data_IF_835650899887
#
_entry.id   IF_835650899887
#
_cell.length_a   1.000
_cell.length_b   1.000
_cell.length_c   1.000
_cell.angle_alpha   90.00
_cell.angle_beta   90.00
_cell.angle_gamma   90.00
#
_symmetry.space_group_name_H-M   'P 1'
#
loop_
_entity.id
_entity.type
_entity.pdbx_description
1 polymer ?
#
# COMPACT_ATOMS: atom_id res chain seq x y z
N UNK A 1 -41.92 -44.03 6.66
CA UNK A 1 -41.34 -44.40 7.82
C UNK A 1 -39.58 -44.34 7.12
N UNK A 2 -39.18 -44.96 6.29
CA UNK A 2 -38.04 -44.83 7.06
C UNK A 2 -37.18 -42.88 6.52
N UNK A 3 -37.52 -41.96 6.13
CA UNK A 3 -37.49 -40.88 6.65
C UNK A 3 -37.73 -40.17 8.16
N UNK A 4 -38.45 -40.65 8.61
CA UNK A 4 -38.58 -40.21 10.22
C UNK A 4 -37.53 -41.05 11.23
N UNK A 5 -37.16 -41.99 10.60
CA UNK A 5 -35.99 -43.29 11.23
C UNK A 5 -34.50 -42.30 10.98
N UNK A 6 -34.65 -41.62 10.03
CA UNK A 6 -33.17 -41.13 9.29
C UNK A 6 -33.24 -39.59 10.45
N UNK A 7 -34.57 -38.88 10.27
CA UNK A 7 -34.40 -38.08 11.36
C UNK A 7 -34.08 -38.15 12.90
N UNK A 8 -34.09 -39.25 13.63
CA UNK A 8 -34.02 -39.87 14.63
C UNK A 8 -33.33 -40.32 14.63
N UNK A 9 -32.41 -40.93 13.72
CA UNK A 9 -31.32 -41.70 13.60
C UNK A 9 -30.40 -40.46 13.65
N UNK A 10 -30.05 -39.59 13.16
CA UNK A 10 -29.66 -38.29 13.47
C UNK A 10 -29.70 -37.54 14.19
N UNK A 11 -30.37 -37.05 14.49
CA UNK A 11 -31.11 -35.99 16.02
C UNK A 11 -29.77 -36.86 17.45
N UNK A 12 -30.05 -37.97 17.11
CA UNK A 12 -29.53 -38.65 18.51
C UNK A 12 -27.50 -38.14 18.45
N UNK A 13 -27.14 -38.30 16.95
CA UNK A 13 -25.74 -38.10 17.11
C UNK A 13 -24.88 -36.73 16.47
N UNK A 14 -26.35 -35.75 16.24
CA UNK A 14 -25.52 -34.33 16.25
C UNK A 14 -25.66 -33.85 17.89
N UNK A 15 -24.11 -33.13 18.22
CA UNK A 15 -23.64 -32.26 19.08
C UNK A 15 -23.87 -31.32 18.93
N UNK A 16 -24.61 -30.22 19.57
CA UNK A 16 -24.70 -28.66 19.58
C UNK A 16 -24.03 -28.07 20.51
N UNK A 17 -22.68 -27.28 20.50
CA UNK A 17 -22.36 -26.50 21.19
C UNK A 17 -22.87 -25.44 20.94
N UNK A 18 -23.56 -24.64 22.23
CA UNK A 18 -24.75 -23.61 22.41
C UNK A 18 -24.09 -22.86 23.06
N UNK A 19 -23.39 -21.70 22.48
CA UNK A 19 -22.78 -19.94 23.35
C UNK A 19 -23.70 -19.21 24.21
N UNK A 20 -24.48 -18.69 24.65
CA UNK A 20 -25.54 -18.16 25.39
C UNK A 20 -24.66 -16.77 25.52
N UNK A 21 -25.00 -15.55 25.26
CA UNK A 21 -24.05 -14.59 25.32
C UNK A 21 -25.06 -13.86 26.06
N UNK A 22 -25.51 -12.98 26.89
CA UNK A 22 -25.77 -11.85 27.10
C UNK A 22 -26.11 -10.80 26.51
N UNK A 23 -25.07 -10.05 25.48
CA UNK A 23 -25.08 -9.18 24.71
C UNK A 23 -24.46 -9.58 23.58
N UNK A 24 -25.17 -9.02 22.15
CA UNK A 24 -24.53 -8.98 21.21
C UNK A 24 -23.04 -8.54 20.83
N UNK A 25 -22.74 -7.62 21.81
CA UNK A 25 -21.52 -7.32 21.55
C UNK A 25 -20.28 -8.27 21.97
N UNK A 26 -20.67 -8.87 23.23
CA UNK A 26 -19.84 -10.26 23.69
C UNK A 26 -20.34 -11.05 22.15
N UNK A 27 -21.03 -11.40 21.97
CA UNK A 27 -21.39 -12.24 21.07
C UNK A 27 -20.68 -12.52 19.99
N UNK A 28 -19.98 -10.93 19.37
CA UNK A 28 -19.08 -10.56 18.58
C UNK A 28 -17.44 -10.89 19.17
N UNK A 29 -16.89 -10.57 20.66
CA UNK A 29 -15.63 -10.85 20.66
C UNK A 29 -15.57 -12.01 20.85
N UNK A 30 -16.11 -12.87 21.53
CA UNK A 30 -16.80 -14.51 21.73
C UNK A 30 -16.15 -14.91 20.20
N UNK A 31 -16.53 -14.46 19.23
CA UNK A 31 -16.87 -15.07 17.67
C UNK A 31 -15.41 -14.98 17.11
N UNK A 32 -14.83 -13.72 17.32
CA UNK A 32 -13.30 -13.36 17.06
C UNK A 32 -12.34 -14.11 17.71
N UNK A 33 -12.37 -14.47 18.54
CA UNK A 33 -11.40 -15.08 19.64
C UNK A 33 -12.05 -17.17 19.32
N UNK A 34 -12.80 -17.05 19.06
CA UNK A 34 -13.18 -18.53 18.42
C UNK A 34 -12.74 -18.68 16.94
N UNK A 35 -13.00 -17.86 16.11
CA UNK A 35 -12.95 -17.95 14.73
C UNK A 35 -11.20 -17.76 14.55
N UNK A 36 -10.04 -17.54 15.27
CA UNK A 36 -8.75 -17.01 15.63
C UNK A 36 -7.94 -18.47 14.92
N UNK A 37 -8.30 -19.79 15.12
CA UNK A 37 -7.84 -21.27 14.24
C UNK A 37 -8.30 -21.59 13.71
N UNK A 38 -9.16 -21.38 12.46
CA UNK A 38 -9.19 -22.01 11.18
C UNK A 38 -10.32 -21.80 10.29
N UNK A 39 -11.43 -20.99 10.20
CA UNK A 39 -12.40 -20.26 9.06
C UNK A 39 -12.78 -19.28 8.83
N UNK A 40 -12.29 -18.60 7.79
CA UNK A 40 -12.77 -16.47 7.87
C UNK A 40 -14.21 -16.55 7.67
N UNK A 41 -14.65 -16.87 8.51
CA UNK A 41 -16.17 -16.49 9.17
C UNK A 41 -16.03 -15.73 10.60
N UNK A 42 -16.12 -14.16 10.45
CA UNK A 42 -16.13 -13.73 12.28
C UNK A 42 -16.21 -12.41 12.18
N UNK A 43 -16.47 -11.70 11.33
CA UNK A 43 -16.87 -10.34 11.71
C UNK A 43 -17.64 -9.65 10.55
N UNK A 44 -17.95 -10.30 9.52
CA UNK A 44 -18.94 -10.09 8.16
C UNK A 44 -19.76 -10.92 8.41
N UNK A 45 -20.15 -11.80 8.80
CA UNK A 45 -21.50 -12.45 9.61
C UNK A 45 -22.32 -11.96 10.46
N UNK A 46 -21.65 -11.55 11.52
CA UNK A 46 -22.02 -10.83 12.48
C UNK A 46 -22.94 -9.43 12.09
N UNK A 47 -21.96 -8.43 11.29
CA UNK A 47 -22.46 -7.21 10.47
C UNK A 47 -23.59 -7.74 9.77
N UNK A 48 -23.71 -8.71 9.03
CA UNK A 48 -25.06 -9.27 8.27
C UNK A 48 -25.67 -9.59 8.70
N UNK A 49 -25.90 -10.56 9.72
CA UNK A 49 -26.93 -10.82 11.15
C UNK A 49 -27.24 -9.98 11.89
N UNK A 50 -26.64 -8.91 12.03
CA UNK A 50 -27.17 -7.30 12.63
C UNK A 50 -27.69 -6.76 12.21
N UNK A 51 -27.46 -6.24 10.50
CA UNK A 51 -28.41 -5.72 9.23
C UNK A 51 -29.28 -6.56 9.18
N UNK A 52 -29.59 -7.68 9.21
CA UNK A 52 -30.67 -8.68 8.81
C UNK A 52 -32.11 -8.04 10.17
N UNK A 53 -31.07 -8.16 11.43
CA UNK A 53 -32.17 -8.00 12.47
C UNK A 53 -33.14 -6.44 12.42
N UNK A 54 -31.92 -6.13 12.06
CA UNK A 54 -32.73 -4.38 11.67
C UNK A 54 -33.91 -4.16 10.72
N UNK A 55 -33.92 -4.80 9.29
CA UNK A 55 -34.87 -5.29 8.91
C UNK A 55 -36.00 -6.10 9.09
N UNK A 56 -35.70 -6.94 9.92
CA UNK A 56 -37.01 -7.75 10.12
C UNK A 56 -37.63 -7.72 11.43
N UNK A 57 -37.37 -6.12 11.86
CA UNK A 57 -38.50 -5.53 13.06
C UNK A 57 -39.78 -5.11 12.65
N UNK A 58 -40.17 -4.59 10.96
CA UNK A 58 -41.41 -4.48 10.80
C UNK A 58 -41.41 -5.55 9.74
N UNK A 59 -42.87 -6.45 9.90
CA UNK A 59 -43.52 -7.58 9.22
C UNK A 59 -43.62 -7.12 7.76
N UNK A 60 -43.11 -6.23 7.13
CA UNK A 60 -43.35 -5.78 5.89
C UNK A 60 -42.04 -6.55 4.77
N UNK A 61 -41.03 -6.96 5.21
CA UNK A 61 -39.59 -6.86 4.45
C UNK A 61 -39.23 -8.19 3.90
N UNK A 62 -40.33 -9.07 3.50
CA UNK A 62 -39.51 -10.45 2.73
C UNK A 62 -38.27 -9.59 1.43
N UNK A 63 -39.21 -9.02 0.37
CA UNK A 63 -38.58 -8.71 -0.39
C UNK A 63 -36.90 -8.03 -0.33
N UNK A 64 -37.21 -7.27 0.93
CA UNK A 64 -35.82 -6.47 1.50
C UNK A 64 -34.78 -7.21 1.79
N UNK A 65 -35.80 -8.67 2.44
CA UNK A 65 -34.23 -9.03 2.83
C UNK A 65 -33.46 -9.73 2.00
N UNK A 66 -33.95 -10.11 0.84
CA UNK A 66 -34.11 -10.75 -0.22
C UNK A 66 -33.05 -9.97 -0.91
N UNK A 67 -33.49 -8.34 -0.91
CA UNK A 67 -32.43 -7.14 -2.06
C UNK A 67 -31.26 -7.15 -1.02
N UNK A 68 -31.24 -7.44 0.27
CA UNK A 68 -29.95 -6.82 0.65
C UNK A 68 -29.47 -8.00 0.44
N UNK A 69 -29.81 -9.39 1.02
CA UNK A 69 -29.09 -10.60 0.72
C UNK A 69 -28.08 -10.64 -0.37
N UNK A 70 -28.80 -10.23 -1.68
CA UNK A 70 -28.08 -10.82 -2.83
C UNK A 70 -27.00 -9.35 -2.90
N UNK A 71 -27.67 -8.04 -2.90
CA UNK A 71 -26.57 -6.99 -2.34
C UNK A 71 -25.07 -7.70 -1.54
N UNK A 72 -25.37 -8.00 -0.59
CA UNK A 72 -24.19 -8.64 0.69
C UNK A 72 -23.34 -9.66 -0.48
N UNK A 73 -23.89 -10.21 -0.81
CA UNK A 73 -23.32 -11.56 -1.70
C UNK A 73 -22.60 -11.31 -2.64
N UNK A 74 -23.42 -10.53 -3.79
CA UNK A 74 -22.60 -9.66 -4.63
C UNK A 74 -21.18 -8.59 -4.23
N UNK A 75 -21.19 -8.44 -3.21
CA UNK A 75 -20.45 -7.22 -2.36
C UNK A 75 -18.93 -8.37 -1.65
N UNK A 76 -19.39 -9.32 -1.51
CA UNK A 76 -18.31 -10.51 -1.13
C UNK A 76 -17.82 -10.92 -2.10
N UNK A 77 -18.64 -11.38 -2.70
CA UNK A 77 -17.99 -11.86 -4.27
C UNK A 77 -17.21 -11.49 -4.93
N UNK A 78 -17.24 -9.76 -5.10
CA UNK A 78 -16.58 -9.29 -5.92
C UNK A 78 -15.58 -8.57 -4.78
N UNK A 79 -15.29 -9.04 -3.83
CA UNK A 79 -14.21 -8.75 -3.10
C UNK A 79 -13.55 -9.62 -3.11
N UNK A 80 -13.60 -10.85 -3.54
CA UNK A 80 -12.72 -12.25 -3.34
C UNK A 80 -12.18 -12.44 -2.72
N UNK A 81 -10.13 -12.11 -2.61
CA UNK A 81 -9.76 -12.76 -1.98
C UNK A 81 -9.57 -11.45 -0.38
N UNK A 82 -9.72 -10.22 -0.52
CA UNK A 82 -9.72 -8.84 -0.10
C UNK A 82 -10.64 -8.97 0.99
N UNK A 83 -10.55 -8.44 2.26
CA UNK A 83 -10.93 -8.81 3.43
C UNK A 83 -11.96 -7.62 3.25
N UNK A 84 -13.06 -8.14 3.98
CA UNK A 84 -14.42 -7.18 4.05
C UNK A 84 -14.17 -6.34 4.86
N UNK A 85 -13.87 -6.92 6.43
CA UNK A 85 -13.75 -6.20 7.70
C UNK A 85 -12.66 -4.48 7.11
N UNK A 86 -11.60 -4.94 6.35
CA UNK A 86 -10.86 -4.31 5.99
C UNK A 86 -11.56 -2.97 5.13
N UNK A 87 -12.02 -3.30 4.06
CA UNK A 87 -12.94 -2.89 3.02
C UNK A 87 -13.86 -1.90 3.70
N UNK A 88 -14.56 -2.29 4.71
CA UNK A 88 -15.48 -1.81 5.98
C UNK A 88 -15.04 -0.67 6.54
N UNK A 89 -13.61 -0.93 6.56
CA UNK A 89 -12.77 -0.01 7.59
C UNK A 89 -12.70 1.68 6.58
N UNK A 90 -12.31 1.09 5.51
CA UNK A 90 -11.75 2.23 4.75
C UNK A 90 -12.90 2.71 4.18
N UNK A 91 -14.11 2.35 3.61
CA UNK A 91 -15.25 2.56 3.70
C UNK A 91 -15.67 3.68 4.74
N UNK A 92 -15.70 3.35 5.60
CA UNK A 92 -16.73 4.03 6.89
C UNK A 92 -15.58 4.69 7.57
N UNK A 93 -14.15 5.01 7.11
CA UNK A 93 -13.48 6.18 6.84
C UNK A 93 -13.12 7.21 6.32
N UNK A 94 -13.99 6.58 5.12
CA UNK A 94 -13.83 7.59 4.23
C UNK A 94 -14.16 8.72 4.26
N UNK A 95 -16.01 8.27 5.13
CA UNK A 95 -17.41 8.54 5.40
C UNK A 95 -17.68 9.48 6.64
N UNK A 96 -16.92 8.96 7.99
CA UNK A 96 -17.25 9.32 9.32
C UNK A 96 -16.21 9.36 10.19
N UNK A 97 -16.28 9.55 11.36
CA UNK A 97 -15.28 9.68 12.08
C UNK A 97 -14.50 8.66 12.74
N UNK A 98 -13.38 8.71 12.48
CA UNK A 98 -12.01 7.84 12.72
C UNK A 98 -12.11 6.51 14.28
N UNK A 99 -12.97 5.60 12.94
CA UNK A 99 -12.67 4.03 13.71
C UNK A 99 -11.99 3.14 13.52
N UNK A 100 -11.41 2.29 14.70
CA UNK A 100 -10.38 1.08 14.67
C UNK A 100 -11.07 0.26 13.77
N UNK A 101 -10.50 -1.01 13.71
CA UNK A 101 -11.18 -1.89 13.24
C UNK A 101 -11.57 -2.95 14.28
N UNK A 102 -10.83 -2.59 15.51
CA UNK A 102 -11.65 -3.42 17.00
C UNK A 102 -13.06 -2.76 17.54
N UNK A 103 -13.05 -1.29 17.15
CA UNK A 103 -14.29 -0.53 17.45
C UNK A 103 -15.45 -0.46 16.60
N UNK A 104 -15.28 -0.90 15.10
CA UNK A 104 -16.05 -0.52 13.76
C UNK A 104 -17.35 -1.03 14.11
N UNK A 105 -17.66 -2.98 14.42
CA UNK A 105 -18.95 -3.59 14.63
C UNK A 105 -19.41 -2.69 15.80
N UNK A 106 -19.42 -1.94 16.84
CA UNK A 106 -19.82 -1.41 18.16
C UNK A 106 -20.25 0.12 17.40
N UNK A 107 -19.16 0.76 16.13
CA UNK A 107 -19.59 2.02 16.23
C UNK A 107 -20.96 1.74 15.18
N UNK A 108 -20.80 1.06 14.26
CA UNK A 108 -21.89 0.63 13.14
C UNK A 108 -22.91 0.09 13.84
N UNK A 109 -23.50 -0.18 14.82
CA UNK A 109 -24.38 -0.92 15.55
C UNK A 109 -25.30 0.19 16.11
N UNK A 110 -24.44 1.39 16.51
CA UNK A 110 -24.98 2.00 17.58
C UNK A 110 -25.44 3.40 16.76
N UNK A 111 -25.31 3.29 15.37
CA UNK A 111 -25.50 4.46 14.35
C UNK A 111 -26.77 3.80 13.54
N UNK A 112 -26.82 2.71 13.09
CA UNK A 112 -27.48 2.10 12.09
C UNK A 112 -28.75 1.20 12.58
N UNK A 113 -29.37 1.95 13.08
CA UNK A 113 -30.44 1.41 13.95
C UNK A 113 -31.92 1.65 13.12
N UNK A 114 -31.90 1.93 11.90
CA UNK A 114 -32.86 1.70 10.86
C UNK A 114 -32.68 1.97 9.78
N UNK A 115 -34.33 1.58 9.03
CA UNK A 115 -34.02 0.34 8.21
C UNK A 115 -33.22 1.53 6.70
N UNK A 116 -33.61 2.35 6.57
CA UNK A 116 -33.31 3.54 5.79
C UNK A 116 -31.63 4.04 6.00
N UNK A 117 -30.95 3.85 7.08
CA UNK A 117 -29.84 3.80 7.38
C UNK A 117 -28.89 2.64 6.58
N UNK A 118 -29.58 1.02 7.00
CA UNK A 118 -29.45 -0.32 6.68
C UNK A 118 -29.00 0.17 5.28
N UNK A 119 -30.31 0.74 4.32
CA UNK A 119 -30.12 0.79 3.01
C UNK A 119 -28.97 2.45 2.34
N UNK A 120 -28.70 2.99 3.15
CA UNK A 120 -27.93 4.15 2.93
C UNK A 120 -26.56 3.58 2.97
N UNK A 121 -26.18 2.92 4.06
CA UNK A 121 -24.99 1.96 4.11
C UNK A 121 -24.46 1.07 2.75
N UNK A 122 -25.23 0.37 2.52
CA UNK A 122 -25.27 -0.78 1.64
C UNK A 122 -25.05 -0.15 0.23
N UNK A 123 -25.87 1.15 -0.10
CA UNK A 123 -25.54 1.49 -1.39
C UNK A 123 -23.94 2.57 -0.88
N UNK A 124 -23.71 3.20 -0.24
CA UNK A 124 -22.63 3.65 -0.09
C UNK A 124 -21.03 2.78 -0.04
N UNK A 125 -21.36 1.55 0.54
CA UNK A 125 -20.62 0.56 -0.08
C UNK A 125 -20.00 0.18 -0.84
N UNK A 126 -21.55 -0.15 -1.96
CA UNK A 126 -21.74 -0.26 -3.23
C UNK A 126 -20.92 0.41 -4.44
N UNK A 127 -21.05 2.00 -3.50
CA UNK A 127 -20.06 2.84 -4.52
C UNK A 127 -18.71 2.92 -4.48
N UNK A 128 -18.44 2.74 -2.55
CA UNK A 128 -16.85 2.39 -2.70
C UNK A 128 -15.91 1.16 -3.00
N UNK A 129 -16.86 0.00 -3.38
CA UNK A 129 -15.62 -0.86 -3.34
C UNK A 129 -15.05 -1.08 -5.35
N UNK A 130 -16.09 -0.37 -5.89
CA UNK A 130 -15.26 -0.19 -6.87
C UNK A 130 -14.04 0.78 -7.34
N UNK A 131 -13.72 1.75 -6.30
CA UNK A 131 -12.48 2.44 -5.65
C UNK A 131 -11.48 1.69 -4.61
N UNK A 132 -12.50 1.13 -4.04
CA UNK A 132 -11.52 0.22 -3.18
C UNK A 132 -10.63 -0.94 -4.00
N UNK A 133 -11.37 -1.49 -4.66
CA UNK A 133 -10.40 -2.68 -5.60
C UNK A 133 -9.89 -1.95 -6.50
N UNK A 134 -9.90 -0.87 -7.53
CA UNK A 134 -8.91 -0.31 -8.32
C UNK A 134 -7.57 -0.22 -7.57
N UNK A 135 -7.89 0.64 -5.95
CA UNK A 135 -6.81 0.98 -5.15
C UNK A 135 -5.69 -0.82 -4.96
N UNK A 136 -6.49 -1.82 -4.92
CA UNK A 136 -5.57 -2.85 -4.46
C UNK A 136 -5.45 -3.64 -5.38
N UNK A 137 -6.23 -4.07 -6.07
CA UNK A 137 -6.16 -5.35 -7.52
C UNK A 137 -6.39 -3.68 -8.61
N UNK A 138 -5.52 -3.23 -9.01
CA UNK A 138 -4.96 -2.31 -9.87
C UNK A 138 -5.39 -2.55 -11.54
N UNK A 139 -4.62 -3.84 -11.75
CA UNK A 139 -4.97 -4.40 -12.70
C UNK A 139 -6.09 -4.89 -13.36
N UNK A 140 -6.95 -5.56 -13.04
CA UNK A 140 -8.23 -5.39 -13.33
C UNK A 140 -8.84 -4.23 -13.54
N UNK A 141 -8.66 -3.33 -12.74
CA UNK A 141 -9.37 -1.50 -12.77
C UNK A 141 -9.59 -1.32 -14.15
N UNK A 142 -10.64 -0.85 -14.08
CA UNK A 142 -10.66 0.20 -16.01
C UNK A 142 -10.10 1.43 -15.59
N UNK A 143 -9.30 1.72 -14.97
CA UNK A 143 -8.90 3.01 -14.42
C UNK A 143 -7.61 3.38 -15.50
N UNK A 144 -7.60 4.88 -15.97
CA UNK A 144 -6.38 5.09 -16.76
C UNK A 144 -5.07 4.56 -16.12
N UNK A 145 -4.73 3.92 -17.23
CA UNK A 145 -2.78 3.67 -17.47
C UNK A 145 -2.00 4.27 -16.45
N UNK A 146 -2.19 5.52 -16.04
CA UNK A 146 -1.33 6.65 -15.12
C UNK A 146 -2.36 6.24 -13.94
N UNK A 147 -3.15 6.35 -13.53
CA UNK A 147 -3.93 6.06 -12.11
C UNK A 147 -3.48 4.44 -11.81
N UNK A 148 -3.65 3.82 -12.45
CA UNK A 148 -3.11 1.78 -12.46
C UNK A 148 -2.10 2.07 -12.06
N UNK A 149 -0.99 2.78 -12.81
CA UNK A 149 0.62 2.75 -11.92
C UNK A 149 0.81 3.63 -10.87
N UNK A 150 -0.48 4.32 -10.09
CA UNK A 150 -0.05 5.37 -9.15
C UNK A 150 -0.42 3.55 -7.95
N UNK A 151 -1.42 3.31 -8.19
CA UNK A 151 -2.04 2.23 -7.82
C UNK A 151 -0.92 1.17 -7.20
N UNK A 152 -0.47 0.76 -8.57
CA UNK A 152 0.56 -0.43 -8.41
C UNK A 152 1.87 0.20 -7.82
N UNK A 153 2.30 1.69 -7.89
CA UNK A 153 3.11 2.00 -6.77
C UNK A 153 3.07 1.85 -4.86
N UNK A 154 1.90 2.73 -5.01
CA UNK A 154 1.20 2.76 -3.86
C UNK A 154 1.50 1.00 -3.03
N UNK A 155 0.98 -0.30 -3.87
CA UNK A 155 0.85 -1.45 -3.75
C UNK A 155 2.62 -1.65 -3.32
N UNK A 156 3.16 -1.32 -3.59
CA UNK A 156 4.79 -1.51 -4.54
C UNK A 156 5.26 -1.12 -2.87
N UNK A 157 4.83 0.02 -2.14
CA UNK A 157 5.38 0.80 -1.21
C UNK A 157 4.54 0.01 0.21
N UNK A 158 3.55 -1.17 -0.05
CA UNK A 158 2.89 -1.51 0.85
C UNK A 158 1.94 -0.46 1.93
N UNK A 159 1.85 0.46 1.04
CA UNK A 159 1.09 1.87 1.53
C UNK A 159 -0.59 1.56 1.87
N UNK A 160 -1.48 1.39 2.24
CA UNK A 160 -3.17 1.37 2.30
C UNK A 160 -3.67 2.66 3.32
N UNK A 161 -2.73 3.40 4.03
CA UNK A 161 -3.29 4.00 4.88
C UNK A 161 -4.11 5.30 4.43
N UNK A 162 -3.88 5.52 2.76
CA UNK A 162 -4.53 7.35 2.10
C UNK A 162 -5.62 7.24 1.41
N UNK A 163 -6.03 5.40 1.68
CA UNK A 163 -6.95 4.63 1.01
C UNK A 163 -8.30 5.55 1.28
N UNK A 164 -8.88 5.86 2.56
CA UNK A 164 -9.99 6.88 3.05
C UNK A 164 -9.74 7.99 2.19
N UNK A 165 -8.91 9.23 2.56
CA UNK A 165 -9.23 9.67 1.70
C UNK A 165 -8.73 9.77 -0.13
N UNK A 166 -8.48 8.73 -0.76
CA UNK A 166 -8.79 8.40 -2.07
C UNK A 166 -9.69 7.98 -2.41
N UNK A 167 -10.72 7.44 -1.31
CA UNK A 167 -11.73 7.33 -1.92
C UNK A 167 -12.59 8.43 -1.90
N UNK A 168 -12.45 8.78 -0.26
CA UNK A 168 -13.33 10.77 -0.31
C UNK A 168 -13.18 11.43 -1.48
N UNK A 169 -11.68 11.68 -2.07
CA UNK A 169 -11.38 12.17 -3.21
C UNK A 169 -12.24 12.09 -4.28
N UNK A 170 -12.11 10.25 -4.48
CA UNK A 170 -12.51 10.32 -5.98
C UNK A 170 -14.13 10.38 -6.00
N UNK A 171 -14.75 10.54 -5.10
CA UNK A 171 -16.12 10.90 -5.21
C UNK A 171 -16.64 11.82 -5.27
N UNK A 172 -15.86 13.15 -4.65
CA UNK A 172 -16.11 14.45 -4.77
C UNK A 172 -15.08 15.29 -5.42
N UNK A 173 -14.31 14.61 -6.63
CA UNK A 173 -13.13 15.56 -7.33
C UNK A 173 -13.59 15.23 -8.39
N UNK A 174 -13.37 15.99 -9.27
CA UNK A 174 -13.39 15.28 -10.85
C UNK A 174 -11.86 14.83 -11.24
N UNK A 175 -11.94 13.86 -12.21
CA UNK A 175 -10.68 13.22 -12.46
C UNK A 175 -9.37 13.51 -12.91
N UNK A 176 -9.14 15.01 -13.39
CA UNK A 176 -8.02 15.82 -13.52
C UNK A 176 -7.66 15.92 -12.04
N UNK A 177 -8.35 16.25 -10.95
CA UNK A 177 -8.06 17.03 -9.64
C UNK A 177 -7.64 15.23 -8.96
N UNK A 178 -8.51 14.25 -9.30
CA UNK A 178 -8.38 12.95 -8.63
C UNK A 178 -6.82 12.44 -9.01
N UNK A 179 -6.44 12.66 -10.11
CA UNK A 179 -5.16 12.49 -10.83
C UNK A 179 -3.90 13.10 -9.83
N UNK A 180 -3.94 14.24 -9.76
CA UNK A 180 -3.04 14.70 -9.48
C UNK A 180 -3.25 14.65 -7.76
N UNK A 181 -4.03 14.42 -7.06
CA UNK A 181 -4.16 13.86 -5.77
C UNK A 181 -3.63 12.50 -5.64
N UNK A 182 -3.88 11.54 -6.27
CA UNK A 182 -3.43 10.14 -6.64
C UNK A 182 -1.79 10.30 -6.73
N UNK A 183 -1.58 10.83 -7.54
CA UNK A 183 0.45 11.22 -8.17
C UNK A 183 0.95 11.68 -6.70
N UNK A 184 0.18 13.01 -6.17
CA UNK A 184 0.64 13.39 -4.74
C UNK A 184 0.82 12.73 -3.85
N UNK A 185 -0.09 11.68 -3.61
CA UNK A 185 0.30 10.54 -2.93
C UNK A 185 1.05 9.69 -2.78
N UNK A 186 1.30 9.05 -4.04
CA UNK A 186 2.77 8.44 -4.45
C UNK A 186 3.68 9.02 -3.77
N UNK A 187 4.27 10.35 -3.87
CA UNK A 187 5.35 10.92 -4.13
C UNK A 187 4.90 10.96 -2.18
N UNK A 188 4.41 11.34 -1.61
CA UNK A 188 4.43 11.45 0.08
C UNK A 188 4.50 10.15 0.05
N UNK A 189 3.83 8.78 -0.28
CA UNK A 189 3.97 7.67 0.49
C UNK A 189 5.32 7.01 0.59
N UNK A 190 6.27 7.77 -1.13
CA UNK A 190 7.59 7.07 -1.11
C UNK A 190 8.34 8.70 -0.37
N UNK A 191 8.14 9.02 0.18
CA UNK A 191 8.64 9.96 1.00
C UNK A 191 9.01 9.98 2.70
N UNK A 192 7.90 9.50 2.74
CA UNK A 192 7.65 9.20 4.13
C UNK A 192 7.77 8.01 4.70
N UNK A 193 7.19 6.40 3.39
CA UNK A 193 7.01 5.13 4.11
C UNK A 193 8.79 4.77 3.61
N UNK A 194 8.95 4.84 2.39
CA UNK A 194 9.85 4.34 1.82
C UNK A 194 11.49 4.97 2.44
N UNK A 195 11.34 6.19 2.09
CA UNK A 195 12.86 7.11 2.47
C UNK A 195 13.02 7.52 3.75
N UNK A 196 11.53 8.17 4.69
CA UNK A 196 11.59 8.07 5.97
C UNK A 196 11.55 7.08 6.79
N UNK A 197 11.68 7.01 7.72
CA UNK A 197 11.50 6.44 8.55
C UNK A 197 10.64 6.35 9.65
N UNK A 198 9.72 7.32 9.09
CA UNK A 198 8.55 8.12 9.99
C UNK A 198 7.52 6.79 10.49
N UNK A 199 7.10 7.33 11.94
CA UNK A 199 5.95 6.30 12.27
C UNK A 199 4.60 6.74 11.37
N UNK A 200 4.32 5.43 11.34
CA UNK A 200 2.54 5.55 10.52
C UNK A 200 0.94 5.91 10.79
N UNK A 201 1.43 6.13 12.28
CA UNK A 201 0.39 6.43 12.96
C UNK A 201 -0.18 7.79 12.77
N UNK A 202 0.73 8.90 12.68
CA UNK A 202 0.39 10.00 12.56
C UNK A 202 -0.16 10.21 10.78
N UNK A 203 0.41 9.67 10.23
CA UNK A 203 0.15 9.35 8.49
C UNK A 203 -1.54 9.03 8.88
N UNK A 204 -1.83 7.83 9.23
CA UNK A 204 -3.19 7.45 9.41
C UNK A 204 -4.44 8.31 9.72
N UNK A 205 -3.72 9.52 10.60
CA UNK A 205 -4.67 10.36 11.14
C UNK A 205 -5.11 11.33 10.25
N UNK A 206 -3.66 11.60 9.54
CA UNK A 206 -4.07 12.95 8.68
C UNK A 206 -4.76 12.61 7.75
N UNK A 207 -4.15 11.50 7.02
CA UNK A 207 -4.87 10.96 5.96
C UNK A 207 -6.68 11.12 6.15
N UNK A 208 -6.90 10.47 7.59
CA UNK A 208 -8.24 10.25 7.95
C UNK A 208 -8.86 11.96 7.76
N UNK A 209 -8.43 12.53 9.17
CA UNK A 209 -8.85 14.30 8.90
C UNK A 209 -9.24 14.72 7.75
N UNK A 210 -8.09 14.43 6.58
CA UNK A 210 -8.38 15.04 5.41
C UNK A 210 -9.34 14.43 4.48
N UNK A 211 -9.54 13.25 4.66
CA UNK A 211 -10.50 12.38 4.03
C UNK A 211 -12.33 12.96 4.75
N UNK A 212 -12.71 13.34 5.75
CA UNK A 212 -13.57 13.32 6.72
C UNK A 212 -13.51 15.06 6.05
N UNK A 213 -13.08 15.75 6.14
CA UNK A 213 -13.32 17.49 5.32
C UNK A 213 -13.56 17.22 3.99
N UNK A 214 -13.18 16.53 3.36
CA UNK A 214 -13.68 15.73 1.94
C UNK A 214 -14.89 15.73 1.64
N UNK A 215 -15.23 14.66 2.40
CA UNK A 215 -16.77 14.09 2.57
C UNK A 215 -17.57 15.25 3.16
N UNK A 216 -17.76 16.58 4.10
CA UNK A 216 -17.76 17.28 4.54
C UNK A 216 -17.81 18.50 3.55
N UNK A 217 -17.64 18.24 2.33
CA UNK A 217 -17.47 19.45 1.58
C UNK A 217 -17.28 20.92 2.20
N UNK A 218 -15.77 20.67 3.11
CA UNK A 218 -15.43 21.58 4.01
C UNK A 218 -13.75 22.09 2.71
N UNK A 219 -13.08 21.03 2.20
CA UNK A 219 -12.42 21.78 1.28
C UNK A 219 -12.76 20.53 0.08
N UNK A 220 -12.75 21.08 -1.02
CA UNK A 220 -13.38 21.12 -2.32
C UNK A 220 -11.91 21.08 -3.50
N UNK A 221 -11.17 21.78 -2.96
CA UNK A 221 -10.11 22.18 -4.13
C UNK A 221 -9.00 21.08 -4.17
N UNK A 222 -8.49 20.50 -4.74
CA UNK A 222 -7.40 20.08 -5.01
C UNK A 222 -5.98 20.18 -3.67
N UNK A 223 -5.98 21.61 -4.06
CA UNK A 223 -4.99 22.17 -3.65
C UNK A 223 -5.04 22.58 -2.13
N UNK A 224 -6.21 22.72 -1.13
CA UNK A 224 -6.84 22.58 -0.04
C UNK A 224 -6.69 21.29 0.12
N UNK A 225 -7.08 20.24 -0.38
CA UNK A 225 -6.12 18.46 -0.09
C UNK A 225 -5.41 18.37 -0.31
N UNK A 226 -3.72 19.22 -0.57
CA UNK A 226 -2.79 19.03 -0.52
C UNK A 226 -2.32 19.67 0.18
N UNK A 227 -3.03 21.06 0.78
CA UNK A 227 -2.55 21.82 2.41
C UNK A 227 -2.72 20.95 3.36
N UNK A 228 -3.60 20.16 3.45
CA UNK A 228 -4.17 18.89 4.72
C UNK A 228 -2.76 18.29 4.65
N UNK A 229 -2.37 17.55 4.19
CA UNK A 229 -1.76 16.74 3.90
C UNK A 229 0.17 17.48 3.85
N UNK A 230 0.12 18.76 4.31
CA UNK A 230 1.19 19.31 4.41
C UNK A 230 2.16 18.53 6.02
N UNK A 231 1.32 18.74 6.89
CA UNK A 231 1.78 17.61 8.69
C UNK A 231 2.57 16.32 8.21
N UNK A 232 2.19 15.77 6.43
CA UNK A 232 2.94 14.06 6.54
C UNK A 232 3.63 14.35 5.30
N UNK A 233 3.85 15.62 4.94
CA UNK A 233 5.25 15.91 3.95
C UNK A 233 6.42 15.89 4.37
N UNK A 234 7.65 15.23 4.32
CA UNK A 234 8.86 15.04 4.53
C UNK A 234 9.65 15.86 3.71
N UNK A 235 9.90 17.20 4.41
CA UNK A 235 10.49 18.67 3.84
C UNK A 235 11.62 18.09 2.73
N UNK A 236 12.18 19.05 1.45
CA UNK A 236 12.95 18.56 0.65
C UNK A 236 14.70 18.60 1.53
N UNK A 237 14.71 19.54 2.75
CA UNK A 237 15.98 18.70 3.30
C UNK A 237 16.23 17.39 4.43
N UNK A 238 14.84 17.25 4.71
CA UNK A 238 14.90 16.11 5.63
C UNK A 238 14.50 14.56 4.63
N UNK A 239 14.04 14.97 4.11
CA UNK A 239 14.22 13.62 2.85
C UNK A 239 15.96 13.64 2.03
N UNK A 240 16.54 14.99 1.99
CA UNK A 240 18.12 14.37 1.32
C UNK A 240 18.59 13.60 2.36
N UNK A 241 18.18 14.01 3.70
CA UNK A 241 19.23 13.27 4.92
C UNK A 241 18.79 12.30 4.76
N UNK A 242 17.52 12.02 4.99
CA UNK A 242 17.05 10.03 5.22
C UNK A 242 17.46 9.31 3.83
N UNK A 243 17.14 10.06 2.86
CA UNK A 243 17.82 9.75 1.46
C UNK A 243 19.62 9.30 1.35
N UNK A 244 20.39 10.06 1.99
CA UNK A 244 21.60 10.23 2.30
C UNK A 244 22.20 8.97 3.17
N UNK A 245 21.41 8.75 3.84
CA UNK A 245 21.46 7.70 4.91
C UNK A 245 20.14 6.08 4.61
N UNK A 246 19.93 6.00 3.38
CA UNK A 246 19.25 5.00 3.23
C UNK A 246 19.68 3.59 2.90
N UNK A 247 19.16 2.54 3.32
CA UNK A 247 19.37 1.49 2.78
C UNK A 247 18.35 0.28 2.86
N UNK A 248 18.62 -0.65 1.98
CA UNK A 248 17.54 -1.26 1.24
C UNK A 248 18.06 -2.28 0.75
N UNK A 249 17.51 -4.00 1.95
CA UNK A 249 18.09 -4.85 1.64
C UNK A 249 17.55 -5.43 -0.15
N UNK A 250 17.97 -5.74 -0.61
CA UNK A 250 17.32 -6.54 -2.19
C UNK A 250 17.26 -7.91 -2.10
N UNK A 251 17.87 -8.43 -0.89
CA UNK A 251 16.89 -10.17 -0.46
C UNK A 251 15.29 -10.42 -0.81
N UNK A 252 14.51 -9.60 -0.38
CA UNK A 252 13.36 -9.61 -0.45
C UNK A 252 12.83 -8.77 -1.90
N UNK A 253 11.95 -9.73 -3.09
CA UNK A 253 11.67 -8.95 -4.18
C UNK A 253 10.79 -7.94 -4.10
N UNK A 254 10.29 -7.91 -2.86
CA UNK A 254 9.36 -6.36 -3.13
C UNK A 254 10.43 -5.07 -2.79
N UNK A 255 11.99 -5.39 -1.71
CA UNK A 255 13.19 -4.29 -1.75
C UNK A 255 13.58 -3.93 -2.86
N UNK A 256 13.44 -5.04 -3.64
CA UNK A 256 14.36 -5.65 -5.06
C UNK A 256 13.66 -4.41 -6.00
N UNK A 257 12.43 -4.91 -6.40
CA UNK A 257 11.34 -3.67 -6.91
C UNK A 257 11.50 -2.02 -6.82
N UNK A 258 11.43 -2.11 -5.77
CA UNK A 258 11.47 -0.49 -4.85
C UNK A 258 13.10 -0.10 -5.15
N UNK A 259 14.09 -0.98 -5.01
CA UNK A 259 15.22 -0.18 -5.99
C UNK A 259 14.92 0.16 -6.97
N UNK A 260 14.94 -0.90 -7.96
CA UNK A 260 14.81 -0.60 -9.19
C UNK A 260 13.56 0.50 -9.90
N UNK A 261 12.75 1.00 -9.05
CA UNK A 261 12.07 1.83 -9.54
C UNK A 261 12.58 3.69 -8.97
N UNK A 262 13.77 2.96 -7.88
CA UNK A 262 14.41 4.27 -7.62
C UNK A 262 15.30 4.82 -8.48
N UNK A 263 15.83 3.51 -8.80
CA UNK A 263 16.95 3.79 -10.16
C UNK A 263 16.40 4.06 -11.03
N UNK A 264 15.73 3.70 -11.74
CA UNK A 264 14.98 3.82 -13.17
C UNK A 264 14.28 5.25 -12.93
N UNK A 265 13.60 5.69 -12.08
CA UNK A 265 13.17 7.22 -11.86
C UNK A 265 14.26 8.42 -11.98
N UNK A 266 15.33 8.08 -11.22
CA UNK A 266 16.61 8.84 -10.83
C UNK A 266 17.32 8.81 -12.38
N UNK A 267 17.64 7.52 -13.54
CA UNK A 267 18.23 7.81 -14.56
C UNK A 267 17.19 8.63 -15.63
N UNK A 268 16.52 8.31 -15.35
CA UNK A 268 14.90 9.05 -16.38
C UNK A 268 15.46 10.51 -15.46
N UNK A 269 15.51 10.71 -14.50
CA UNK A 269 15.90 12.35 -14.63
C UNK A 269 17.27 12.70 -15.24
N UNK A 270 18.36 12.17 -14.98
CA UNK A 270 19.33 12.20 -15.24
C UNK A 270 19.65 12.17 -17.01
N UNK A 271 19.10 11.22 -17.31
CA UNK A 271 19.60 10.94 -18.43
C UNK A 271 18.38 11.26 -19.53
N UNK A 272 16.89 11.44 -19.49
CA UNK A 272 16.04 11.19 -19.93
C UNK A 272 16.09 9.76 -20.19
N UNK A 273 16.37 8.98 -20.25
CA UNK A 273 16.43 7.26 -20.68
C UNK A 273 15.07 6.71 -19.76
N UNK A 274 13.92 6.39 -20.52
CA UNK A 274 12.92 5.36 -20.44
C UNK A 274 13.79 3.97 -19.80
N UNK A 275 13.89 3.64 -18.31
CA UNK A 275 13.87 1.96 -18.62
C UNK A 275 12.94 1.58 -17.17
N UNK A 276 11.92 0.92 -18.39
CA UNK A 276 10.76 -0.15 -17.71
C UNK A 276 11.34 -0.92 -16.31
N UNK A 277 10.91 -0.34 -15.04
CA UNK A 277 11.78 -1.36 -13.73
C UNK A 277 11.15 -2.46 -13.68
N UNK A 278 9.96 -3.23 -14.57
CA UNK A 278 9.40 -4.10 -14.57
C UNK A 278 10.60 -5.59 -15.28
N UNK A 279 10.63 -4.53 -16.32
CA UNK A 279 12.06 -5.54 -17.63
C UNK A 279 13.01 -6.07 -17.15
N UNK A 280 13.04 -7.78 -17.97
CA UNK A 280 14.11 -8.32 -17.00
C UNK A 280 15.01 -8.02 -17.98
N UNK A 281 15.66 -7.00 -19.24
CA UNK A 281 16.62 -6.35 -19.75
C UNK A 281 17.92 -5.94 -18.94
N UNK A 282 17.71 -5.62 -18.04
CA UNK A 282 18.04 -4.72 -17.01
C UNK A 282 18.09 -5.06 -15.45
N UNK A 283 19.20 -5.55 -14.85
CA UNK A 283 19.16 -5.79 -13.03
C UNK A 283 19.65 -4.87 -12.29
N UNK A 284 19.84 -4.75 -11.12
CA UNK A 284 20.63 -4.04 -10.01
C UNK A 284 21.99 -4.70 -9.91
N UNK A 285 22.76 -4.02 -10.26
CA UNK A 285 24.11 -4.22 -10.22
C UNK A 285 24.63 -3.37 -8.65
N UNK A 286 25.29 -4.30 -7.95
CA UNK A 286 26.10 -4.07 -6.95
C UNK A 286 27.64 -3.46 -6.95
N UNK A 287 27.85 -2.38 -6.86
CA UNK A 287 29.11 -2.05 -7.36
C UNK A 287 30.23 -2.91 -6.02
N UNK A 288 30.02 -2.19 -4.85
CA UNK A 288 30.82 -3.72 -4.00
C UNK A 288 29.81 -4.25 -3.86
N UNK A 289 30.01 -6.12 -4.50
CA UNK A 289 29.49 -7.16 -4.49
C UNK A 289 28.85 -7.59 -3.08
N UNK A 290 27.77 -8.00 -3.49
CA UNK A 290 26.94 -8.89 -1.69
C UNK A 290 28.26 -9.73 -1.12
N UNK A 291 29.28 -10.67 -2.10
CA UNK A 291 29.97 -11.59 -1.59
C UNK A 291 31.02 -11.03 -2.70
N UNK A 292 31.87 -10.10 -1.43
CA UNK A 292 32.76 -9.71 -2.42
C UNK A 292 34.29 -10.74 -1.97
N UNK A 293 35.07 -10.37 -2.88
CA UNK A 293 35.84 -11.25 -3.03
C UNK A 293 37.34 -10.69 -2.69
N UNK A 294 38.64 -10.58 -3.75
CA UNK A 294 40.14 -10.12 -3.66
C UNK A 294 39.72 -8.97 -4.06
N UNK A 295 40.17 -7.69 -3.82
CA UNK A 295 39.83 -6.01 -4.21
C UNK A 295 39.52 -4.85 -3.97
N UNK A 296 38.08 -5.59 -2.38
CA UNK A 296 37.77 -4.51 -1.47
C UNK A 296 38.19 -4.32 0.17
N UNK A 297 39.41 -4.22 -0.27
CA UNK A 297 40.06 -4.36 1.18
C UNK A 297 39.81 -2.66 1.87
N UNK A 298 39.55 -2.03 1.18
CA UNK A 298 39.26 -0.66 1.44
C UNK A 298 37.86 -0.59 2.52
N UNK A 299 37.13 -2.07 2.50
CA UNK A 299 35.59 -1.94 3.22
C UNK A 299 36.17 -2.94 4.56
N UNK A 300 36.32 -2.52 5.87
CA UNK A 300 36.41 -3.47 6.94
C UNK A 300 35.24 -4.66 7.21
N UNK A 301 35.39 -5.73 7.43
CA UNK A 301 34.19 -6.49 7.64
C UNK A 301 33.18 -6.02 8.08
N UNK A 302 33.20 -5.41 9.35
CA UNK A 302 32.26 -4.94 10.03
C UNK A 302 31.23 -3.61 9.65
N UNK A 303 31.49 -3.32 8.16
CA UNK A 303 31.49 -2.29 7.62
C UNK A 303 30.40 -2.56 6.33
N UNK A 304 31.44 -3.73 6.03
CA UNK A 304 30.74 -4.03 4.62
C UNK A 304 29.02 -4.38 4.58
N UNK A 305 28.64 -5.00 5.35
CA UNK A 305 27.14 -4.57 5.35
C UNK A 305 26.15 -3.59 5.44
N UNK A 306 27.04 -2.53 5.79
CA UNK A 306 26.30 -0.97 6.18
C UNK A 306 26.65 -0.92 4.55
N UNK A 307 27.11 -0.69 3.92
CA UNK A 307 27.68 0.14 2.62
C UNK A 307 27.01 -0.76 1.64
N UNK A 308 26.85 -2.52 1.38
CA UNK A 308 26.58 -3.11 -0.02
C UNK A 308 25.26 -2.63 -0.15
N UNK A 309 24.05 -2.73 0.72
CA UNK A 309 22.28 -2.30 0.88
C UNK A 309 22.38 -0.35 0.41
N UNK A 310 23.67 -0.23 0.18
CA UNK A 310 23.34 1.85 0.23
C UNK A 310 23.10 2.17 -1.18
N UNK A 311 22.01 3.00 -0.95
CA UNK A 311 21.49 3.08 -2.61
C UNK A 311 22.26 3.65 -3.78
N UNK A 312 23.61 4.45 -2.96
CA UNK A 312 24.64 5.41 -3.21
C UNK A 312 25.89 3.85 -4.23
N UNK A 313 25.64 2.53 -3.17
CA UNK A 313 26.15 1.37 -3.86
C UNK A 313 25.71 0.60 -5.57
N UNK A 314 24.36 1.25 -5.39
CA UNK A 314 23.66 0.41 -6.48
C UNK A 314 23.09 1.27 -7.72
N UNK A 315 23.18 0.74 -9.08
CA UNK A 315 23.22 0.86 -10.17
C UNK A 315 22.37 0.08 -11.11
N UNK A 316 21.20 0.34 -12.20
CA UNK A 316 20.91 -0.30 -13.42
C UNK A 316 22.16 -0.87 -14.08
N UNK A 317 22.29 -2.07 -14.53
CA UNK A 317 23.05 -2.85 -15.50
C UNK A 317 22.36 -3.62 -16.74
N UNK A 318 22.88 -4.30 -17.62
CA UNK A 318 22.02 -4.81 -18.82
C UNK A 318 22.34 -6.60 -17.97
N UNK A 319 21.37 -6.90 -18.18
CA UNK A 319 21.48 -8.35 -17.14
C UNK A 319 22.37 -9.25 -18.00
N UNK A 320 22.69 -9.41 -18.72
CA UNK A 320 23.98 -10.05 -19.30
C UNK A 320 25.45 -9.55 -18.99
N UNK A 321 25.57 -8.14 -18.74
CA UNK A 321 26.74 -7.73 -18.37
C UNK A 321 27.11 -7.89 -17.06
N UNK A 322 25.91 -8.07 -16.26
CA UNK A 322 25.96 -7.66 -14.83
C UNK A 322 26.10 -9.08 -14.77
N UNK A 323 25.75 -10.18 -15.15
CA UNK A 323 26.27 -12.02 -15.07
C UNK A 323 27.71 -12.19 -15.26
N UNK A 324 27.95 -11.43 -16.25
CA UNK A 324 29.76 -11.56 -16.38
C UNK A 324 30.60 -10.72 -15.65
N UNK A 325 30.12 -9.67 -15.04
CA UNK A 325 31.35 -8.92 -14.47
C UNK A 325 31.39 -10.05 -13.00
N UNK A 326 30.28 -10.08 -12.35
CA UNK A 326 30.09 -10.85 -11.11
C UNK A 326 30.81 -10.20 -9.81
N UNK A 327 31.76 -10.55 -9.02
CA UNK A 327 32.17 -10.40 -7.90
C UNK A 327 33.92 -9.75 -8.08
N UNK A 328 34.27 -9.14 -9.02
CA UNK A 328 35.36 -8.70 -9.82
C UNK A 328 35.72 -7.59 -9.05
N UNK A 329 37.13 -6.78 -8.69
CA UNK A 329 37.57 -5.52 -8.18
C UNK A 329 37.03 -4.38 -9.06
N UNK A 330 36.97 -3.55 -8.42
CA UNK A 330 36.35 -2.28 -8.87
C UNK A 330 36.86 -2.07 -10.21
N UNK A 331 38.41 -2.23 -10.14
CA UNK A 331 38.95 -1.78 -11.47
C UNK A 331 38.36 -2.31 -13.03
N UNK A 332 38.22 -4.06 -12.70
CA UNK A 332 37.49 -4.96 -13.28
C UNK A 332 36.17 -4.64 -13.90
N UNK A 333 35.52 -4.01 -13.07
CA UNK A 333 34.25 -3.25 -13.08
C UNK A 333 34.02 -2.30 -14.06
N UNK A 334 34.73 -1.32 -13.29
CA UNK A 334 34.87 -0.22 -14.50
C UNK A 334 35.23 -0.15 -15.91
N UNK A 335 36.03 -1.38 -16.17
CA UNK A 335 36.24 -1.66 -17.56
C UNK A 335 35.15 -2.17 -18.33
N UNK A 336 34.41 -3.19 -17.63
CA UNK A 336 33.64 -3.97 -18.50
C UNK A 336 32.17 -3.28 -18.17
N UNK A 337 31.92 -2.58 -17.13
CA UNK A 337 30.80 -1.68 -16.86
C UNK A 337 30.56 -0.57 -18.23
N UNK A 338 30.86 -0.82 -18.54
CA UNK A 338 30.49 0.35 -20.87
C UNK A 338 29.05 0.01 -20.72
N UNK A 339 28.14 -0.34 -20.49
CA UNK A 339 27.17 -0.40 -20.68
C UNK A 339 26.77 1.40 -21.49
N UNK A 340 26.22 0.81 -22.84
CA UNK A 340 26.31 2.08 -24.13
C UNK A 340 25.62 3.39 -23.09
N UNK A 341 24.04 2.46 -22.48
CA UNK A 341 22.71 3.37 -22.59
C UNK A 341 22.63 3.75 -20.60
N UNK A 342 23.09 3.37 -19.93
CA UNK A 342 22.82 3.58 -18.84
C UNK A 342 23.84 4.88 -18.15
N UNK A 343 23.32 6.15 -17.70
CA UNK A 343 24.09 7.37 -17.74
C UNK A 343 24.90 7.44 -16.25
N UNK A 344 24.04 6.60 -15.62
CA UNK A 344 24.56 6.75 -13.68
C UNK A 344 25.56 5.81 -13.28
N UNK A 345 25.29 4.86 -13.83
CA UNK A 345 26.56 3.34 -14.52
C UNK A 345 27.68 4.15 -14.81
N UNK A 346 27.99 4.27 -15.99
CA UNK A 346 29.27 5.34 -16.77
C UNK A 346 30.00 6.48 -16.01
N UNK A 347 28.75 6.99 -15.57
CA UNK A 347 29.30 7.87 -14.01
C UNK A 347 30.50 7.74 -13.06
N UNK A 348 29.95 6.57 -12.21
CA UNK A 348 30.68 5.79 -11.10
C UNK A 348 31.41 5.07 -11.60
N UNK A 349 31.90 4.97 -13.38
CA UNK A 349 33.14 4.85 -13.73
C UNK A 349 34.06 5.51 -14.08
N UNK A 350 33.59 7.23 -14.55
CA UNK A 350 34.09 8.09 -14.89
C UNK A 350 34.57 9.04 -13.78
N UNK A 351 34.10 8.58 -12.52
CA UNK A 351 33.84 9.76 -11.48
C UNK A 351 34.86 9.18 -10.90
N UNK A 352 35.35 7.87 -10.72
CA UNK A 352 35.75 7.29 -9.36
C UNK A 352 37.26 6.29 -9.82
N UNK A 353 38.49 6.75 -9.02
CA UNK A 353 39.24 5.73 -9.27
C UNK A 353 39.10 3.96 -8.40
N UNK A 354 38.69 4.67 -7.48
CA UNK A 354 38.40 3.58 -6.20
C UNK A 354 37.35 3.28 -5.74
N UNK A 355 36.65 2.22 -5.15
CA UNK A 355 35.57 2.36 -4.89
C UNK A 355 35.45 2.00 -3.35
N UNK A 356 35.50 3.25 -2.30
CA UNK A 356 35.57 2.85 -1.05
C UNK A 356 34.04 3.69 -0.47
N UNK A 357 33.92 3.57 1.18
CA UNK A 357 32.76 3.74 1.55
C UNK A 357 32.43 5.35 1.61
N UNK A 358 33.73 6.02 1.11
CA UNK A 358 33.58 7.55 1.29
C UNK A 358 32.84 7.71 0.04
N UNK A 359 33.29 7.02 -1.14
CA UNK A 359 32.76 7.51 -2.52
C UNK A 359 31.00 6.91 -2.63
N UNK A 360 30.72 5.66 -1.70
CA UNK A 360 29.31 5.41 -2.14
C UNK A 360 28.59 6.37 -1.21
N UNK A 361 29.00 7.41 0.07
CA UNK A 361 28.09 8.38 0.94
C UNK A 361 28.30 9.49 0.03
N UNK A 362 29.38 9.55 -0.60
CA UNK A 362 29.46 11.08 -1.69
C UNK A 362 28.79 10.97 -3.04
N UNK A 363 28.43 9.84 -3.35
CA UNK A 363 27.36 9.97 -4.44
C UNK A 363 26.16 9.48 -4.05
N UNK A 364 25.65 8.90 -3.01
CA UNK A 364 24.39 8.86 -2.44
C UNK A 364 23.94 9.84 -1.76
N UNK A 365 24.79 10.71 -1.66
CA UNK A 365 24.25 12.44 -1.19
C UNK A 365 24.12 13.28 -2.80
N UNK A 366 24.73 12.81 -3.72
CA UNK A 366 24.17 13.62 -4.97
C UNK A 366 23.25 13.20 -5.42
N UNK A 367 22.86 11.49 -5.01
CA UNK A 367 21.36 11.59 -5.60
C UNK A 367 20.16 11.76 -4.92
N UNK A 368 20.55 11.84 -3.68
CA UNK A 368 19.79 12.24 -2.59
C UNK A 368 18.87 13.85 -3.42
N UNK A 369 19.81 15.00 -3.82
CA UNK A 369 20.12 15.88 -4.74
C UNK A 369 18.68 15.55 -5.77
N UNK A 370 19.21 14.92 -6.64
CA UNK A 370 18.25 14.01 -7.59
C UNK A 370 17.06 13.83 -7.47
N UNK A 371 17.14 12.73 -6.37
CA UNK A 371 15.98 12.61 -5.72
C UNK A 371 14.95 13.09 -4.85
N UNK A 372 15.58 14.48 -4.68
CA UNK A 372 14.19 15.53 -4.25
C UNK A 372 13.70 16.18 -5.04
N UNK A 373 14.14 16.34 -6.30
CA UNK A 373 13.75 17.01 -7.36
C UNK A 373 12.81 15.83 -7.96
N UNK A 374 12.97 14.61 -8.13
CA UNK A 374 12.02 13.89 -9.08
C UNK A 374 10.58 13.66 -8.24
N UNK A 375 10.81 13.15 -6.61
CA UNK A 375 10.05 13.30 -5.56
C UNK A 375 9.65 14.45 -4.91
N UNK A 376 9.17 15.11 -5.50
CA UNK A 376 8.98 16.69 -5.25
C UNK A 376 7.04 16.85 -5.26
N UNK A 377 6.72 17.38 -4.18
CA UNK A 377 5.44 18.08 -4.70
C UNK A 377 5.44 19.70 -4.56
N UNK A 378 5.38 20.56 -5.80
CA UNK A 378 5.66 22.17 -5.73
C UNK A 378 4.86 22.89 -5.14
N UNK A 379 3.90 21.98 -4.67
CA UNK A 379 2.75 23.35 -4.04
C UNK A 379 2.91 22.92 -2.13
N UNK A 380 3.54 21.98 -1.54
CA UNK A 380 4.17 21.76 -0.33
C UNK A 380 5.71 21.60 -0.02
N UNK A 381 6.34 21.94 -1.56
CA UNK A 381 7.81 21.87 -0.99
C UNK A 381 8.58 23.62 -0.55
#
# INVERSE_FOLDING_TARGET
MAIAQFIEAMSDKLFFTVIAVADELNAYKVFETLNARGVRLSATDLLKNYLFSVLARDNEGSHELEDMERRWEAMVGRLGSESFPDFLRMHWNSRESFTRQSELFKTIHSRIDAREKVFSLLRNMDQDIDIYLALTQPEESQWPPRWRQCAQELRMFSVRQPFPMLMAARRNHQDADFESLLSATVVLAFRYNVIGAQHTGEQERVYHAVALRIARAEITRASEVLEGLRPIYLTDDGFRAAFADKSIKTTATRNNKVVRYILCKLERQWSGLEVDFDSSSYTIEHVLPQNPVEGWEAFRDSDLESFIYRLGNMTMLEAGKNRDIGNVSFVDKKTRSAGEHVCLDKKIAEDNANWTPERIESRQRALANIAASVWRIAQLS
#
